data_IF_113474454955
#
_entry.id   IF_113474454955
#
_cell.length_a   1.000
_cell.length_b   1.000
_cell.length_c   1.000
_cell.angle_alpha   90.00
_cell.angle_beta   90.00
_cell.angle_gamma   90.00
#
_symmetry.space_group_name_H-M   'P 1'
#
loop_
_entity.id
_entity.type
_entity.pdbx_description
1 polymer ?
#
# COMPACT_ATOMS: atom_id res chain seq x y z
N UNK A 1 118.72 -63.73 51.00
CA UNK A 1 117.56 -64.71 51.23
C UNK A 1 116.34 -64.25 51.92
N UNK A 2 115.51 -64.46 52.08
CA UNK A 2 114.23 -64.25 50.84
C UNK A 2 113.20 -63.27 51.32
N UNK A 3 112.09 -62.43 50.70
CA UNK A 3 111.98 -62.49 49.91
C UNK A 3 110.11 -62.75 49.89
N UNK A 4 109.58 -61.53 49.77
CA UNK A 4 108.20 -61.61 49.37
C UNK A 4 106.94 -60.41 49.62
N UNK A 5 106.64 -60.06 49.47
CA UNK A 5 104.50 -59.82 49.50
C UNK A 5 103.79 -58.54 50.72
N UNK A 6 103.78 -57.40 49.93
CA UNK A 6 102.77 -57.00 49.47
C UNK A 6 101.44 -56.54 50.44
N UNK A 7 101.91 -54.99 50.56
CA UNK A 7 100.66 -54.18 51.07
C UNK A 7 99.54 -54.38 50.50
N UNK A 8 98.27 -54.42 51.22
CA UNK A 8 96.87 -53.37 50.73
C UNK A 8 96.21 -53.54 52.18
N UNK A 9 96.10 -52.18 53.17
CA UNK A 9 95.06 -51.70 53.77
C UNK A 9 93.70 -51.09 53.60
N UNK A 10 93.16 -51.33 53.45
CA UNK A 10 91.30 -50.30 52.84
C UNK A 10 91.05 -50.43 54.05
N UNK A 11 90.37 -49.26 54.93
CA UNK A 11 89.67 -48.81 56.10
C UNK A 11 88.60 -47.85 54.96
N UNK A 12 87.06 -48.29 54.61
CA UNK A 12 85.96 -47.85 53.90
C UNK A 12 84.74 -47.54 55.07
N UNK A 13 84.79 -46.36 55.45
CA UNK A 13 83.77 -45.63 55.85
C UNK A 13 82.42 -45.69 55.33
N UNK A 14 81.69 -46.24 56.24
CA UNK A 14 80.07 -46.62 55.47
C UNK A 14 79.29 -45.04 55.50
N UNK A 15 79.03 -44.56 54.15
CA UNK A 15 78.51 -43.75 53.55
C UNK A 15 76.98 -43.87 53.99
N UNK A 16 76.13 -42.52 54.49
CA UNK A 16 74.44 -42.98 54.87
C UNK A 16 74.08 -41.86 53.45
N UNK A 17 73.18 -42.92 52.35
CA UNK A 17 72.86 -41.90 51.35
C UNK A 17 71.40 -41.02 51.88
N UNK A 18 71.10 -41.29 52.95
CA UNK A 18 69.54 -40.15 53.53
C UNK A 18 69.57 -38.98 53.17
N UNK A 19 70.41 -38.81 53.44
CA UNK A 19 70.39 -36.84 53.54
C UNK A 19 70.86 -36.19 51.91
N UNK A 20 71.18 -36.67 50.89
CA UNK A 20 71.42 -36.18 49.50
C UNK A 20 69.95 -36.78 49.09
N UNK A 21 69.44 -38.15 49.53
CA UNK A 21 67.93 -38.52 48.95
C UNK A 21 67.19 -37.72 49.54
N UNK A 22 67.06 -37.39 50.18
CA UNK A 22 65.81 -36.33 51.05
C UNK A 22 66.04 -35.17 50.00
N UNK A 23 67.26 -34.33 50.22
CA UNK A 23 67.01 -32.94 49.08
C UNK A 23 67.11 -33.29 47.95
N UNK A 24 67.69 -34.26 47.49
CA UNK A 24 66.41 -34.80 45.91
C UNK A 24 65.81 -34.46 45.59
N UNK A 25 64.57 -35.55 47.12
CA UNK A 25 63.33 -35.53 47.14
C UNK A 25 62.74 -34.39 47.02
N UNK A 26 63.19 -33.35 47.66
CA UNK A 26 62.44 -31.87 47.96
C UNK A 26 62.94 -30.85 46.96
N UNK A 27 64.00 -31.13 46.11
CA UNK A 27 63.89 -30.46 45.12
C UNK A 27 63.06 -30.93 43.67
N UNK A 28 63.17 -32.25 43.41
CA UNK A 28 61.97 -33.21 42.86
C UNK A 28 60.27 -32.19 43.30
N UNK A 29 60.05 -32.61 44.36
CA UNK A 29 58.49 -31.68 45.02
C UNK A 29 58.76 -30.24 44.59
N UNK A 30 59.73 -29.46 44.60
CA UNK A 30 59.64 -27.42 44.35
C UNK A 30 59.73 -27.69 43.04
N UNK A 31 60.14 -28.65 42.04
CA UNK A 31 60.21 -28.32 40.61
C UNK A 31 58.83 -28.98 39.99
N UNK A 32 58.50 -30.59 40.65
CA UNK A 32 57.38 -30.81 40.15
C UNK A 32 55.92 -30.12 40.36
N UNK A 33 55.73 -29.51 41.70
CA UNK A 33 54.96 -28.73 42.53
C UNK A 33 55.12 -27.46 41.72
N UNK A 34 55.82 -26.55 41.37
CA UNK A 34 56.28 -25.02 41.45
C UNK A 34 56.44 -25.14 39.51
N UNK A 35 57.03 -26.10 38.49
CA UNK A 35 56.49 -25.96 37.46
C UNK A 35 55.13 -26.74 37.03
N UNK A 36 54.21 -27.75 37.37
CA UNK A 36 53.86 -28.09 37.73
C UNK A 36 52.19 -26.86 37.91
N UNK A 37 52.60 -26.47 39.19
CA UNK A 37 51.45 -25.01 39.45
C UNK A 37 51.58 -24.13 38.14
N UNK A 38 52.99 -23.65 37.61
CA UNK A 38 52.87 -22.57 36.86
C UNK A 38 52.69 -23.02 35.61
N UNK A 39 52.83 -24.55 35.12
CA UNK A 39 52.27 -24.72 33.82
C UNK A 39 50.90 -24.62 33.79
N UNK A 40 49.76 -24.72 35.04
CA UNK A 40 48.91 -24.90 34.83
C UNK A 40 47.89 -23.44 35.60
N UNK A 41 48.75 -22.62 35.11
CA UNK A 41 48.34 -21.44 36.24
C UNK A 41 48.63 -20.35 35.28
N UNK A 42 49.32 -20.05 34.04
CA UNK A 42 49.86 -18.94 33.08
C UNK A 42 49.27 -19.69 31.75
N UNK A 43 48.71 -18.34 32.02
CA UNK A 43 47.85 -18.24 30.27
C UNK A 43 48.56 -17.38 29.64
N UNK A 44 48.86 -18.24 27.87
CA UNK A 44 49.34 -17.82 26.65
C UNK A 44 48.06 -17.73 26.09
N UNK A 45 47.81 -16.25 26.19
CA UNK A 45 47.11 -15.66 25.02
C UNK A 45 47.74 -16.01 23.77
N UNK A 46 47.10 -16.84 22.92
CA UNK A 46 46.88 -16.91 21.26
C UNK A 46 46.99 -15.93 20.51
N UNK A 47 46.80 -15.72 18.98
CA UNK A 47 46.27 -14.61 17.75
C UNK A 47 46.41 -15.60 16.73
N UNK A 48 45.34 -15.90 15.95
CA UNK A 48 45.12 -15.95 14.87
C UNK A 48 45.42 -15.12 13.39
N UNK A 49 46.18 -15.20 12.93
CA UNK A 49 46.53 -13.52 11.85
C UNK A 49 45.55 -13.75 10.63
N UNK A 50 44.89 -13.01 10.92
CA UNK A 50 43.76 -12.75 9.62
C UNK A 50 44.46 -11.87 8.24
N UNK A 51 44.82 -11.73 7.14
CA UNK A 51 45.05 -10.50 6.45
C UNK A 51 43.24 -10.59 5.50
N UNK A 52 43.52 -9.61 5.75
CA UNK A 52 42.34 -8.76 5.61
C UNK A 52 42.56 -7.39 4.68
N UNK A 53 41.32 -6.52 4.44
CA UNK A 53 41.23 -5.50 3.68
C UNK A 53 39.78 -4.27 4.49
N UNK A 54 40.40 -3.26 4.29
CA UNK A 54 39.21 -2.19 4.53
C UNK A 54 38.51 -2.70 3.38
N UNK A 55 37.01 -2.63 3.37
CA UNK A 55 36.14 -2.65 2.72
C UNK A 55 35.06 -1.33 3.48
N UNK A 56 34.27 -0.55 2.59
CA UNK A 56 32.94 0.40 2.66
C UNK A 56 32.16 -0.73 2.83
N UNK A 57 30.99 -0.81 3.67
CA UNK A 57 30.10 -1.94 3.50
C UNK A 57 29.28 -1.21 2.09
N UNK A 58 29.28 -1.95 1.26
CA UNK A 58 29.17 -0.97 0.05
C UNK A 58 28.04 -1.94 -0.16
N UNK A 59 26.92 -1.71 0.32
CA UNK A 59 25.24 -2.34 -0.19
C UNK A 59 24.82 -1.34 -1.25
N UNK A 60 25.17 -1.57 -2.55
CA UNK A 60 24.85 -0.67 -3.77
C UNK A 60 23.35 -0.67 -3.74
N UNK A 61 22.57 0.28 -3.77
CA UNK A 61 20.87 0.49 -3.53
C UNK A 61 21.05 0.61 -5.18
N UNK A 62 20.00 -0.49 -5.39
CA UNK A 62 19.33 -0.47 -6.80
C UNK A 62 18.44 0.61 -6.68
N UNK A 63 18.73 1.05 -7.91
CA UNK A 63 17.17 2.30 -8.07
C UNK A 63 16.34 1.66 -9.35
N UNK A 64 15.30 1.23 -9.70
CA UNK A 64 13.95 0.62 -10.37
C UNK A 64 12.96 1.32 -9.89
N UNK A 65 11.82 1.34 -11.35
CA UNK A 65 10.93 1.63 -11.95
C UNK A 65 9.81 0.41 -11.35
N UNK A 66 8.49 0.38 -10.89
CA UNK A 66 7.92 -0.74 -10.79
C UNK A 66 7.03 -1.24 -12.38
N UNK A 67 6.69 -0.21 -12.54
CA UNK A 67 6.20 0.06 -14.16
C UNK A 67 7.11 -0.03 -15.46
N UNK A 68 8.20 0.55 -15.23
CA UNK A 68 8.86 0.98 -16.40
C UNK A 68 8.27 2.24 -17.30
N UNK A 69 9.13 2.04 -18.67
CA UNK A 69 8.31 3.67 -19.39
C UNK A 69 9.92 3.73 -20.27
N UNK A 70 9.40 4.94 -21.26
CA UNK A 70 10.14 5.15 -22.17
C UNK A 70 10.87 6.57 -21.48
N UNK A 71 12.08 6.61 -21.63
CA UNK A 71 12.60 7.95 -20.72
C UNK A 71 12.81 9.11 -21.57
N UNK A 72 12.40 10.22 -20.82
CA UNK A 72 11.88 11.48 -21.21
C UNK A 72 13.41 12.25 -21.32
N UNK A 73 14.41 12.05 -19.68
CA UNK A 73 15.22 12.90 -19.88
C UNK A 73 16.08 12.37 -18.67
N UNK A 74 17.32 12.10 -18.69
CA UNK A 74 18.51 11.73 -17.81
C UNK A 74 19.10 13.36 -16.92
N UNK A 75 18.98 13.00 -15.97
CA UNK A 75 19.38 14.43 -15.02
C UNK A 75 20.67 14.20 -14.19
N UNK A 76 21.35 13.10 -14.35
CA UNK A 76 22.01 12.39 -13.31
C UNK A 76 23.25 11.52 -14.41
N UNK A 77 24.59 11.63 -14.19
CA UNK A 77 25.62 11.34 -15.25
C UNK A 77 26.43 9.88 -14.22
N UNK A 78 26.58 9.37 -14.40
CA UNK A 78 27.70 8.72 -13.68
C UNK A 78 28.95 8.85 -13.42
N UNK A 79 28.89 8.51 -11.94
CA UNK A 79 29.95 9.38 -11.11
C UNK A 79 29.42 10.47 -10.14
N UNK A 80 28.34 11.11 -10.78
CA UNK A 80 28.03 11.95 -10.10
C UNK A 80 27.14 12.25 -8.21
N UNK A 81 27.05 13.38 -7.59
CA UNK A 81 27.17 12.59 -5.77
C UNK A 81 25.48 13.65 -5.96
N UNK A 82 25.04 12.85 -6.00
CA UNK A 82 23.33 13.01 -5.38
C UNK A 82 22.61 12.83 -3.57
N UNK A 83 21.69 13.88 -3.66
CA UNK A 83 21.30 13.40 -2.26
C UNK A 83 19.80 12.53 -2.33
N UNK A 84 19.41 12.44 -0.89
CA UNK A 84 18.04 11.92 -0.95
C UNK A 84 16.88 12.92 -1.48
N UNK A 85 16.18 12.31 -2.52
CA UNK A 85 15.12 13.06 -3.15
C UNK A 85 15.61 13.71 -4.62
N UNK A 86 16.55 13.76 -5.04
CA UNK A 86 17.16 14.18 -6.10
C UNK A 86 16.49 13.62 -7.04
N UNK A 87 16.17 14.35 -8.30
CA UNK A 87 15.23 13.79 -9.24
C UNK A 87 16.68 13.02 -10.21
N UNK A 88 16.07 11.77 -10.77
CA UNK A 88 17.56 10.77 -11.51
C UNK A 88 17.49 10.77 -13.19
N UNK A 89 16.00 10.41 -13.22
CA UNK A 89 15.20 10.37 -14.93
C UNK A 89 13.88 10.68 -14.55
N UNK A 90 13.37 11.16 -15.30
CA UNK A 90 12.15 11.23 -15.86
C UNK A 90 11.47 10.48 -17.07
N UNK A 91 10.12 9.75 -17.13
CA UNK A 91 9.71 8.69 -17.99
C UNK A 91 9.14 9.90 -18.89
N UNK A 92 8.52 9.43 -20.28
CA UNK A 92 8.03 9.74 -20.85
C UNK A 92 6.16 9.75 -20.36
N UNK A 93 5.56 10.84 -19.93
CA UNK A 93 4.05 11.11 -19.34
C UNK A 93 3.06 11.09 -20.16
N UNK A 94 3.27 11.16 -21.66
CA UNK A 94 2.30 11.29 -22.69
C UNK A 94 0.93 10.54 -22.93
N UNK A 95 1.42 9.14 -22.91
CA UNK A 95 0.36 8.11 -23.12
C UNK A 95 -0.09 8.09 -21.35
N UNK A 96 0.25 8.22 -20.05
CA UNK A 96 -0.14 8.09 -19.17
C UNK A 96 -1.21 9.23 -18.93
N UNK A 97 -0.67 10.60 -19.24
CA UNK A 97 -1.78 12.00 -19.53
C UNK A 97 -2.84 11.94 -20.25
N UNK A 98 -2.72 11.72 -21.12
CA UNK A 98 -3.83 11.26 -22.13
C UNK A 98 -4.95 10.23 -21.63
N UNK A 99 -4.50 9.22 -20.83
CA UNK A 99 -5.64 8.69 -20.46
C UNK A 99 -6.01 9.22 -19.30
N UNK A 100 -5.29 9.88 -18.40
CA UNK A 100 -5.71 10.28 -17.02
C UNK A 100 -6.77 11.61 -17.11
N UNK A 101 -6.75 12.21 -18.79
CA UNK A 101 -7.68 13.56 -19.45
C UNK A 101 -8.46 12.33 -20.13
N UNK A 102 -8.85 11.53 -20.41
CA UNK A 102 -9.86 10.64 -20.71
C UNK A 102 -10.75 10.43 -19.64
N UNK A 103 -10.03 9.82 -18.90
CA UNK A 103 -11.32 9.13 -17.40
C UNK A 103 -11.49 10.26 -16.90
N UNK A 104 -10.81 11.78 -16.84
CA UNK A 104 -11.13 12.74 -15.68
C UNK A 104 -12.62 13.12 -16.91
N UNK A 105 -12.75 13.21 -18.22
CA UNK A 105 -13.26 13.80 -18.78
C UNK A 105 -14.87 12.53 -18.56
N UNK A 106 -14.60 11.66 -18.67
CA UNK A 106 -15.75 10.59 -18.28
C UNK A 106 -16.09 10.62 -17.35
N UNK A 107 -15.46 11.20 -16.36
CA UNK A 107 -15.87 11.44 -14.81
C UNK A 107 -16.42 12.57 -14.72
N UNK A 108 -16.32 13.57 -15.57
CA UNK A 108 -16.71 15.03 -15.94
C UNK A 108 -18.61 15.04 -16.31
N UNK A 109 -18.31 13.92 -17.19
CA UNK A 109 -19.82 13.69 -17.79
C UNK A 109 -20.56 12.94 -17.20
N UNK A 110 -19.98 11.88 -16.14
CA UNK A 110 -21.38 11.45 -15.50
C UNK A 110 -21.58 12.15 -14.25
N UNK A 111 -20.24 12.88 -13.45
CA UNK A 111 -20.97 13.90 -12.24
C UNK A 111 -21.85 14.66 -13.15
N UNK A 112 -21.75 15.88 -14.19
CA UNK A 112 -22.87 16.06 -15.03
C UNK A 112 -24.37 15.54 -14.90
N UNK A 113 -24.08 14.14 -15.12
CA UNK A 113 -25.14 13.64 -15.75
C UNK A 113 -25.85 13.17 -14.08
N UNK A 114 -25.40 13.08 -13.29
CA UNK A 114 -25.37 12.63 -11.98
C UNK A 114 -26.14 14.00 -11.32
N UNK A 115 -25.97 15.02 -11.84
CA UNK A 115 -26.02 16.46 -11.00
C UNK A 115 -27.60 16.64 -11.43
N UNK A 116 -27.59 16.24 -12.73
CA UNK A 116 -29.02 16.52 -13.82
C UNK A 116 -29.99 15.61 -13.07
N UNK A 117 -29.91 14.17 -12.59
CA UNK A 117 -30.93 13.22 -12.09
C UNK A 117 -31.09 13.65 -10.71
N UNK A 118 -30.10 13.96 -10.22
CA UNK A 118 -30.60 14.69 -8.57
C UNK A 118 -31.00 15.53 -8.59
N UNK A 119 -31.28 16.82 -10.02
CA UNK A 119 -32.37 17.83 -9.80
C UNK A 119 -33.62 17.35 -10.27
N UNK A 120 -33.53 16.27 -10.85
CA UNK A 120 -34.71 15.91 -11.19
C UNK A 120 -35.75 15.17 -10.40
N UNK A 121 -34.63 13.94 -9.83
CA UNK A 121 -35.30 13.50 -8.33
C UNK A 121 -35.94 13.86 -7.25
N UNK A 122 -35.45 15.18 -7.21
CA UNK A 122 -35.56 16.13 -6.20
C UNK A 122 -36.61 17.09 -7.08
N UNK A 123 -36.97 17.40 -7.70
CA UNK A 123 -37.99 18.27 -8.40
C UNK A 123 -37.04 20.06 -8.02
N UNK A 124 -35.94 19.64 -8.09
CA UNK A 124 -35.25 20.90 -8.24
C UNK A 124 -35.61 22.08 -9.48
N UNK A 125 -35.33 23.30 -9.29
CA UNK A 125 -35.80 24.35 -10.29
C UNK A 125 -34.61 24.36 -11.11
N UNK A 126 -33.00 24.49 -10.34
CA UNK A 126 -32.19 24.03 -10.98
C UNK A 126 -31.16 23.18 -10.57
N UNK A 127 -29.88 22.76 -11.56
CA UNK A 127 -29.14 22.11 -11.15
C UNK A 127 -28.02 22.53 -10.58
N UNK A 128 -27.67 21.86 -9.35
CA UNK A 128 -26.52 21.96 -9.14
C UNK A 128 -25.22 21.35 -9.24
N UNK A 129 -24.51 21.49 -9.76
CA UNK A 129 -23.14 20.96 -10.14
C UNK A 129 -22.28 20.95 -9.50
N UNK A 130 -20.96 19.73 -9.41
CA UNK A 130 -19.40 20.39 -8.35
C UNK A 130 -18.87 21.20 -8.90
N UNK A 131 -18.31 21.58 -7.78
CA UNK A 131 -17.29 22.79 -8.03
C UNK A 131 -16.19 22.46 -8.93
N UNK A 132 -15.39 21.11 -8.49
CA UNK A 132 -14.46 20.60 -9.57
C UNK A 132 -14.90 20.65 -11.34
N UNK A 133 -15.96 20.46 -11.43
CA UNK A 133 -16.77 20.44 -12.90
C UNK A 133 -16.94 22.42 -13.51
N UNK A 134 -17.40 22.63 -12.44
CA UNK A 134 -17.97 24.34 -12.85
C UNK A 134 -16.37 24.93 -13.02
N UNK A 135 -15.94 24.38 -12.57
CA UNK A 135 -14.16 25.09 -12.89
C UNK A 135 -13.49 25.07 -13.85
N UNK A 136 -13.77 23.49 -13.91
CA UNK A 136 -13.08 22.79 -15.20
C UNK A 136 -13.99 23.56 -16.12
N UNK A 137 -15.48 23.85 -16.75
CA UNK A 137 -16.29 24.15 -17.18
C UNK A 137 -15.51 25.43 -17.82
N UNK A 138 -15.32 26.05 -16.41
CA UNK A 138 -14.89 27.38 -17.38
C UNK A 138 -13.66 27.91 -17.58
N UNK A 139 -12.84 26.73 -17.75
CA UNK A 139 -11.27 26.48 -18.05
C UNK A 139 -10.99 25.89 -20.22
N UNK A 140 -12.20 24.80 -20.04
CA UNK A 140 -12.72 23.87 -20.98
C UNK A 140 -14.09 23.77 -21.86
N UNK A 141 -13.97 24.24 -23.11
CA UNK A 141 -14.87 24.61 -23.92
C UNK A 141 -15.75 23.38 -23.98
N UNK A 142 -15.14 22.05 -24.47
CA UNK A 142 -15.86 20.99 -24.25
C UNK A 142 -16.21 19.96 -23.45
N UNK A 143 -15.87 20.78 -22.14
CA UNK A 143 -16.74 20.21 -20.72
C UNK A 143 -17.50 21.29 -20.26
N UNK A 144 -17.74 22.92 -20.67
CA UNK A 144 -18.97 23.50 -20.91
C UNK A 144 -19.87 23.42 -21.77
N UNK A 145 -19.49 22.75 -23.02
CA UNK A 145 -21.02 22.57 -23.73
C UNK A 145 -21.73 21.42 -23.14
N UNK A 146 -20.49 20.37 -22.30
CA UNK A 146 -21.18 18.99 -21.52
C UNK A 146 -21.78 19.51 -20.58
N UNK A 147 -21.60 20.53 -20.04
CA UNK A 147 -22.68 21.10 -18.54
C UNK A 147 -24.17 21.97 -19.34
N UNK A 148 -23.53 22.37 -20.47
CA UNK A 148 -24.63 23.36 -20.52
C UNK A 148 -25.77 22.05 -21.57
N UNK A 149 -25.49 21.32 -22.24
CA UNK A 149 -26.17 19.97 -22.46
C UNK A 149 -27.29 20.03 -21.61
N UNK A 150 -26.59 19.64 -19.83
CA UNK A 150 -27.30 18.68 -19.49
C UNK A 150 -28.20 19.36 -18.63
N UNK A 151 -28.04 21.00 -18.54
CA UNK A 151 -28.94 22.40 -18.83
C UNK A 151 -30.23 22.41 -19.33
N UNK A 152 -29.65 22.33 -20.89
CA UNK A 152 -30.56 22.38 -21.96
C UNK A 152 -31.11 21.04 -21.77
N UNK A 153 -30.80 19.97 -21.44
CA UNK A 153 -31.79 19.09 -21.74
C UNK A 153 -32.99 18.34 -20.09
N UNK A 154 -31.95 19.24 -18.70
CA UNK A 154 -33.34 19.51 -17.72
C UNK A 154 -34.37 19.72 -18.17
N UNK A 155 -34.21 21.24 -18.53
CA UNK A 155 -35.04 22.28 -19.04
C UNK A 155 -36.16 22.19 -20.33
N UNK A 156 -35.69 21.48 -20.80
CA UNK A 156 -36.33 20.48 -21.96
C UNK A 156 -37.44 19.67 -21.57
N UNK A 157 -36.86 18.45 -20.40
CA UNK A 157 -37.51 17.67 -19.69
C UNK A 157 -38.58 18.32 -18.94
N UNK A 158 -38.37 19.03 -17.80
CA UNK A 158 -39.06 19.90 -17.25
C UNK A 158 -40.40 20.81 -17.94
N UNK A 159 -40.06 21.49 -19.00
CA UNK A 159 -40.93 21.77 -20.32
C UNK A 159 -42.16 21.01 -20.28
N UNK A 160 -41.54 19.80 -21.30
CA UNK A 160 -42.46 18.74 -21.44
C UNK A 160 -43.45 18.35 -20.66
N UNK A 161 -42.77 17.89 -19.08
CA UNK A 161 -43.84 17.53 -18.03
C UNK A 161 -44.88 18.38 -17.96
N UNK A 162 -44.36 19.77 -17.83
CA UNK A 162 -45.36 20.70 -17.75
C UNK A 162 -46.61 20.82 -18.77
N UNK A 163 -46.16 20.36 -20.00
CA UNK A 163 -47.07 20.52 -21.07
C UNK A 163 -47.86 19.27 -21.32
N UNK A 164 -47.65 18.53 -20.37
CA UNK A 164 -48.45 16.95 -20.51
C UNK A 164 -49.09 17.27 -18.91
N UNK A 165 -49.23 17.91 -18.14
CA UNK A 165 -49.78 18.15 -16.80
C UNK A 165 -50.70 19.52 -17.29
N UNK A 166 -50.52 20.28 -17.89
CA UNK A 166 -51.26 21.17 -18.41
C UNK A 166 -52.48 20.46 -19.37
N UNK A 167 -52.27 19.73 -20.38
CA UNK A 167 -53.17 19.01 -21.05
C UNK A 167 -54.21 18.24 -20.58
N UNK A 168 -53.55 17.69 -19.45
CA UNK A 168 -54.51 16.82 -18.39
C UNK A 168 -55.11 17.58 -17.68
N UNK A 169 -54.94 18.65 -17.01
CA UNK A 169 -55.56 19.56 -16.34
C UNK A 169 -56.18 20.31 -17.14
N UNK A 170 -56.88 20.74 -18.10
CA UNK A 170 -57.35 20.72 -19.42
C UNK A 170 -58.53 20.24 -19.97
N UNK A 171 -58.14 18.56 -19.76
CA UNK A 171 -59.28 17.82 -19.83
C UNK A 171 -60.04 18.00 -18.68
N UNK A 172 -59.22 17.43 -17.20
CA UNK A 172 -60.50 18.08 -16.27
C UNK A 172 -61.06 19.53 -16.32
N UNK A 173 -60.94 20.32 -16.38
CA UNK A 173 -61.71 21.58 -17.00
C UNK A 173 -62.80 21.15 -17.13
N UNK A 174 -62.55 20.48 -19.01
CA UNK A 174 -63.76 20.40 -19.74
C UNK A 174 -64.96 19.01 -19.19
N UNK A 175 -64.34 18.21 -17.94
CA UNK A 175 -64.58 17.15 -17.68
C UNK A 175 -66.04 18.30 -16.20
N UNK A 176 -65.24 19.07 -15.78
CA UNK A 176 -65.61 19.96 -14.78
C UNK A 176 -66.95 20.82 -15.23
N UNK A 177 -66.75 21.53 -16.77
CA UNK A 177 -67.73 21.62 -17.17
C UNK A 177 -69.04 20.91 -18.05
N UNK A 178 -68.66 19.90 -18.31
CA UNK A 178 -69.82 18.95 -18.72
C UNK A 178 -70.51 18.63 -17.60
N UNK A 179 -70.01 18.55 -16.35
CA UNK A 179 -70.87 18.13 -15.08
C UNK A 179 -71.55 19.29 -14.42
N UNK A 180 -71.13 20.22 -14.56
CA UNK A 180 -72.17 21.80 -13.94
C UNK A 180 -73.15 21.84 -15.32
N UNK A 181 -73.03 21.12 -16.42
CA UNK A 181 -73.89 21.32 -17.54
C UNK A 181 -74.96 20.47 -17.20
N UNK A 182 -74.68 19.07 -16.85
CA UNK A 182 -75.68 17.72 -16.17
C UNK A 182 -76.59 18.74 -14.65
N UNK A 183 -75.58 19.03 -14.48
CA UNK A 183 -75.92 19.50 -12.70
C UNK A 183 -77.14 20.22 -12.69
N UNK A 184 -77.02 21.64 -14.26
CA UNK A 184 -78.63 22.10 -14.21
C UNK A 184 -79.62 21.53 -15.18
N UNK A 185 -79.04 20.34 -15.50
CA UNK A 185 -80.25 19.18 -16.77
C UNK A 185 -80.76 18.51 -15.11
N UNK A 186 -80.39 18.47 -14.12
CA UNK A 186 -80.95 17.77 -12.53
C UNK A 186 -81.78 18.14 -12.54
N UNK A 187 -81.37 20.00 -12.29
CA UNK A 187 -82.16 20.25 -11.50
C UNK A 187 -83.46 20.84 -11.81
N UNK A 188 -83.54 21.04 -13.62
CA UNK A 188 -84.53 21.40 -14.50
C UNK A 188 -85.46 19.98 -14.38
N UNK A 189 -84.93 18.54 -14.12
CA UNK A 189 -85.93 17.64 -14.11
C UNK A 189 -85.81 17.34 -13.04
N UNK A 190 -85.65 17.69 -12.17
CA UNK A 190 -86.42 17.76 -10.31
C UNK A 190 -87.13 18.71 -10.08
N UNK A 191 -87.19 19.90 -10.64
CA UNK A 191 -88.15 20.84 -10.77
C UNK A 191 -89.22 20.23 -11.49
N UNK A 192 -89.66 19.56 -12.56
CA UNK A 192 -90.04 19.28 -13.72
C UNK A 192 -91.06 18.10 -12.86
N UNK A 193 -90.58 17.10 -12.38
CA UNK A 193 -90.71 15.71 -11.38
C UNK A 193 -91.80 16.51 -10.02
N UNK A 194 -90.96 17.58 -9.69
CA UNK A 194 -92.14 18.59 -8.35
C UNK A 194 -93.41 18.75 -9.08
N UNK A 195 -93.80 19.50 -9.79
CA UNK A 195 -94.81 19.82 -10.33
C UNK A 195 -95.53 18.46 -11.02
N UNK A 196 -95.16 17.39 -11.60
CA UNK A 196 -96.01 16.12 -12.26
C UNK A 196 -96.49 15.55 -10.90
N UNK A 197 -95.35 15.43 -9.55
CA UNK A 197 -96.05 15.33 -8.17
C UNK A 197 -97.18 15.85 -7.71
N UNK A 198 -97.07 17.36 -7.58
CA UNK A 198 -98.47 18.07 -7.32
C UNK A 198 -99.53 17.86 -7.72
N UNK A 199 -99.18 17.66 -9.66
CA UNK A 199 -100.82 17.63 -10.47
C UNK A 199 -101.24 15.76 -10.35
N UNK A 200 -100.22 14.69 -9.82
CA UNK A 200 -100.43 13.40 -9.72
C UNK A 200 -101.88 13.05 -8.55
N UNK A 201 -100.61 13.94 -7.25
CA UNK A 201 -101.47 14.09 -6.05
C UNK A 201 -103.02 14.86 -6.15
N UNK A 202 -103.25 15.41 -6.92
CA UNK A 202 -104.92 16.50 -7.37
C UNK A 202 -105.33 15.44 -8.11
N UNK A 203 -104.97 14.97 -8.91
CA UNK A 203 -105.87 14.03 -10.42
C UNK A 203 -106.54 12.71 -9.18
N UNK A 204 -105.58 11.85 -8.39
CA UNK A 204 -105.42 10.99 -7.34
C UNK A 204 -106.64 11.39 -6.29
N UNK A 205 -106.46 12.85 -5.71
CA UNK A 205 -107.58 12.99 -5.04
C UNK A 205 -109.06 13.73 -5.78
N UNK A 206 -109.00 13.44 -6.61
CA UNK A 206 -110.14 13.62 -8.12
C UNK A 206 -110.66 12.47 -8.17
N UNK A 207 -109.92 11.41 -8.72
CA UNK A 207 -110.02 9.85 -8.87
C UNK A 207 -110.71 9.11 -7.49
N UNK A 208 -110.02 9.28 -6.31
CA UNK A 208 -111.08 8.99 -5.20
C UNK A 208 -112.10 9.80 -4.77
N UNK A 209 -112.75 10.46 -5.48
CA UNK A 209 -113.96 10.72 -5.30
C UNK A 209 -115.04 10.74 -6.58
N UNK A 210 -114.36 10.09 -7.24
CA UNK A 210 -114.63 9.71 -9.07
C UNK A 210 -115.38 10.80 -9.82
N UNK A 211 -114.39 11.74 -9.90
CA UNK A 211 -114.53 13.39 -10.12
C UNK A 211 -113.60 13.37 -11.72
N UNK A 212 -112.10 12.21 -11.53
CA UNK A 212 -111.39 12.16 -12.45
C UNK A 212 -111.27 10.56 -13.24
N UNK A 213 -110.68 10.50 -14.00
CA UNK A 213 -110.49 8.90 -14.68
C UNK A 213 -108.93 8.85 -14.67
N UNK A 214 -109.06 7.33 -14.35
CA UNK A 214 -107.99 6.12 -14.26
C UNK A 214 -106.97 6.27 -14.99
N UNK A 215 -107.80 6.79 -16.69
CA UNK A 215 -106.23 6.52 -17.49
C UNK A 215 -105.06 7.98 -17.40
N UNK A 216 -105.93 9.16 -16.85
CA UNK A 216 -104.98 10.14 -16.26
C UNK A 216 -103.93 10.17 -15.26
N UNK A 217 -104.22 9.89 -14.15
CA UNK A 217 -103.40 8.86 -13.57
C UNK A 217 -102.57 8.40 -13.76
N UNK A 218 -102.40 7.24 -14.48
CA UNK A 218 -101.59 6.09 -14.80
C UNK A 218 -100.93 6.73 -15.41
N UNK A 219 -101.26 8.04 -16.60
CA UNK A 219 -100.51 8.65 -17.72
C UNK A 219 -99.36 9.43 -16.44
N UNK A 220 -99.67 10.02 -15.33
CA UNK A 220 -98.81 10.92 -14.57
C UNK A 220 -97.85 10.52 -13.91
N UNK A 221 -98.04 8.95 -13.45
CA UNK A 221 -97.88 7.52 -13.11
C UNK A 221 -96.42 7.53 -14.09
N UNK A 222 -96.62 7.28 -15.22
CA UNK A 222 -95.18 6.65 -16.09
C UNK A 222 -94.56 7.72 -16.21
N UNK A 223 -95.12 9.25 -15.86
CA UNK A 223 -94.43 10.30 -16.42
C UNK A 223 -93.26 10.77 -15.69
N UNK A 224 -94.20 10.99 -14.13
CA UNK A 224 -92.92 10.41 -12.94
C UNK A 224 -92.07 9.14 -13.11
N UNK A 225 -92.04 8.40 -12.84
CA UNK A 225 -91.57 7.45 -13.74
C UNK A 225 -90.17 7.38 -14.07
N UNK A 226 -90.87 8.11 -15.59
CA UNK A 226 -89.75 8.36 -16.62
C UNK A 226 -88.85 9.44 -16.14
N UNK A 227 -89.67 10.51 -15.70
CA UNK A 227 -88.32 11.73 -15.11
C UNK A 227 -87.51 11.13 -14.21
N UNK A 228 -87.92 10.22 -13.28
CA UNK A 228 -87.15 9.58 -11.89
C UNK A 228 -85.73 8.86 -12.63
N UNK A 229 -86.37 8.43 -13.80
CA UNK A 229 -85.50 7.16 -14.62
C UNK A 229 -83.93 8.14 -15.66
N UNK A 230 -84.74 9.25 -15.66
CA UNK A 230 -83.56 10.47 -16.36
C UNK A 230 -82.66 11.35 -15.22
N UNK A 231 -83.59 11.25 -14.00
CA UNK A 231 -82.57 12.02 -13.09
C UNK A 231 -81.44 11.00 -12.94
N UNK A 232 -81.64 9.53 -12.11
CA UNK A 232 -80.99 8.38 -12.35
C UNK A 232 -79.92 8.42 -12.78
N UNK A 233 -80.22 8.08 -14.49
CA UNK A 233 -79.41 7.87 -15.75
C UNK A 233 -78.19 9.27 -15.85
N UNK A 234 -78.95 10.59 -15.44
CA UNK A 234 -77.90 11.81 -15.57
C UNK A 234 -76.83 11.94 -13.97
N UNK A 235 -77.71 11.57 -12.97
CA UNK A 235 -76.74 11.42 -11.78
C UNK A 235 -75.81 10.29 -12.29
N UNK A 236 -76.18 8.93 -12.87
CA UNK A 236 -75.24 8.10 -12.67
C UNK A 236 -73.68 8.65 -14.40
N UNK A 237 -74.35 9.10 -14.72
CA UNK A 237 -72.89 10.03 -15.68
C UNK A 237 -72.19 11.22 -14.89
N UNK A 238 -72.95 11.60 -13.61
CA UNK A 238 -71.78 12.92 -13.20
C UNK A 238 -71.32 11.93 -12.53
N UNK A 239 -71.40 10.89 -11.91
CA UNK A 239 -70.70 9.90 -11.34
C UNK A 239 -69.85 9.37 -12.15
N UNK A 240 -70.15 8.73 -12.99
CA UNK A 240 -68.83 8.32 -13.60
C UNK A 240 -67.43 9.29 -14.59
N UNK A 241 -68.61 11.10 -14.79
CA UNK A 241 -67.50 11.98 -15.29
C UNK A 241 -66.46 12.34 -13.88
N UNK A 242 -67.24 12.30 -12.60
CA UNK A 242 -66.33 12.35 -11.70
C UNK A 242 -65.21 11.24 -10.99
N UNK A 243 -65.60 10.36 -11.57
CA UNK A 243 -64.43 8.93 -11.94
C UNK A 243 -63.09 9.03 -12.72
N UNK A 244 -63.63 9.83 -13.65
CA UNK A 244 -63.25 10.30 -14.55
C UNK A 244 -61.82 11.28 -14.09
N UNK A 245 -62.49 12.36 -13.71
CA UNK A 245 -61.38 13.25 -13.28
C UNK A 245 -60.39 12.91 -12.17
N UNK A 246 -60.83 11.66 -11.13
CA UNK A 246 -60.34 11.00 -10.51
C UNK A 246 -59.11 10.14 -11.04
N UNK A 247 -59.28 9.99 -12.01
CA UNK A 247 -58.31 8.56 -12.51
C UNK A 247 -57.27 10.21 -13.41
N UNK A 248 -57.48 11.10 -14.28
CA UNK A 248 -56.88 12.32 -14.44
C UNK A 248 -56.06 12.57 -13.27
N UNK A 249 -55.91 13.00 -12.44
CA UNK A 249 -55.56 13.19 -10.90
C UNK A 249 -54.36 12.44 -10.36
N UNK A 250 -54.97 10.99 -10.98
CA UNK A 250 -53.67 9.81 -10.28
C UNK A 250 -52.93 9.76 -11.28
N UNK A 251 -52.91 10.03 -13.11
CA UNK A 251 -51.97 10.28 -14.19
C UNK A 251 -51.29 11.32 -14.08
N UNK A 252 -51.72 12.22 -13.07
CA UNK A 252 -50.90 13.70 -12.97
C UNK A 252 -49.71 13.21 -12.06
N UNK A 253 -50.48 12.60 -10.80
CA UNK A 253 -49.36 11.82 -9.77
C UNK A 253 -49.03 10.99 -10.56
N UNK A 254 -48.90 10.11 -11.24
CA UNK A 254 -47.76 8.94 -12.32
C UNK A 254 -47.00 9.77 -12.63
N UNK A 255 -46.91 10.79 -13.61
CA UNK A 255 -46.11 11.45 -13.89
C UNK A 255 -44.81 11.51 -13.34
N UNK A 256 -45.28 12.46 -12.28
CA UNK A 256 -44.16 13.12 -11.27
C UNK A 256 -43.09 11.85 -10.46
N UNK A 257 -43.98 11.13 -9.89
CA UNK A 257 -43.73 9.50 -9.71
C UNK A 257 -42.72 8.53 -10.29
N UNK A 258 -43.06 8.49 -11.48
CA UNK A 258 -42.25 7.63 -12.48
C UNK A 258 -40.88 8.09 -13.00
N UNK A 259 -40.97 9.67 -13.30
CA UNK A 259 -39.71 10.68 -13.50
C UNK A 259 -38.74 10.63 -12.65
N UNK A 260 -39.25 10.63 -11.04
CA UNK A 260 -38.45 10.48 -9.87
C UNK A 260 -37.89 8.77 -10.15
N UNK A 261 -38.49 7.91 -10.50
CA UNK A 261 -38.05 6.38 -10.01
C UNK A 261 -37.11 6.13 -11.55
N UNK A 262 -37.46 6.77 -12.36
CA UNK A 262 -36.09 6.46 -13.63
C UNK A 262 -35.10 7.36 -13.48
N UNK A 263 -35.41 8.43 -12.82
CA UNK A 263 -33.90 9.25 -12.33
C UNK A 263 -33.25 8.70 -11.54
N UNK A 264 -34.03 7.53 -10.41
CA UNK A 264 -33.35 6.82 -8.98
C UNK A 264 -32.54 5.96 -9.64
N UNK A 265 -33.14 5.39 -10.75
CA UNK A 265 -32.35 4.41 -11.53
C UNK A 265 -31.53 4.54 -12.14
N UNK A 266 -31.40 5.27 -12.97
CA UNK A 266 -30.28 5.75 -13.62
C UNK A 266 -29.13 6.40 -13.35
N UNK A 267 -29.98 6.93 -11.74
CA UNK A 267 -28.63 7.67 -10.69
C UNK A 267 -28.24 6.60 -10.06
N UNK A 268 -28.19 5.19 -9.67
CA UNK A 268 -27.89 4.04 -8.90
C UNK A 268 -26.70 3.59 -9.96
N UNK A 269 -27.09 3.43 -11.08
CA UNK A 269 -26.36 2.78 -12.22
C UNK A 269 -25.17 3.59 -12.71
N UNK A 270 -24.90 5.36 -12.68
CA UNK A 270 -24.02 5.96 -12.52
C UNK A 270 -23.39 5.99 -11.85
N UNK A 271 -24.10 6.27 -9.82
CA UNK A 271 -23.08 5.90 -9.15
C UNK A 271 -22.09 4.59 -9.28
N UNK A 272 -22.27 3.38 -9.69
CA UNK A 272 -21.09 2.50 -9.90
C UNK A 272 -20.54 2.76 -10.92
N UNK A 273 -20.41 3.73 -11.94
CA UNK A 273 -19.78 3.36 -12.92
C UNK A 273 -18.50 4.93 -12.35
N UNK A 274 -19.46 5.84 -11.44
CA UNK A 274 -18.40 6.93 -11.07
C UNK A 274 -17.31 6.53 -9.85
N UNK A 275 -17.61 5.59 -9.46
CA UNK A 275 -16.90 4.92 -8.51
C UNK A 275 -15.79 4.51 -9.19
N UNK A 276 -15.95 3.29 -10.07
CA UNK A 276 -14.55 2.68 -11.39
C UNK A 276 -14.34 3.84 -11.71
N UNK A 277 -14.74 4.91 -13.00
CA UNK A 277 -13.80 5.59 -13.09
C UNK A 277 -12.61 6.56 -12.05
N UNK A 278 -13.77 6.26 -10.94
CA UNK A 278 -12.39 7.38 -9.84
C UNK A 278 -11.10 6.35 -9.54
N UNK A 279 -11.47 5.22 -9.27
CA UNK A 279 -10.43 4.19 -9.22
C UNK A 279 -9.84 3.96 -9.78
N UNK A 280 -10.05 4.24 -11.20
CA UNK A 280 -8.98 3.80 -12.36
C UNK A 280 -8.29 5.36 -12.65
N UNK A 281 -9.08 6.48 -12.22
CA UNK A 281 -8.34 7.74 -12.42
C UNK A 281 -7.50 8.03 -11.43
N UNK A 282 -7.79 7.33 -10.51
CA UNK A 282 -6.49 7.49 -8.72
C UNK A 282 -5.24 6.32 -9.59
N UNK A 283 -5.74 5.55 -9.57
CA UNK A 283 -4.58 4.75 -10.05
C UNK A 283 -3.51 4.90 -11.28
N UNK A 284 -4.22 5.79 -12.73
CA UNK A 284 -3.23 6.65 -13.37
C UNK A 284 -2.57 7.88 -12.98
N UNK A 285 -3.42 8.66 -12.40
CA UNK A 285 -2.55 9.87 -11.37
C UNK A 285 -1.46 9.52 -10.34
N UNK A 286 -1.42 8.49 -9.46
CA UNK A 286 -0.43 7.47 -9.25
C UNK A 286 0.82 7.09 -9.89
N UNK A 287 0.22 6.37 -10.94
CA UNK A 287 1.32 6.33 -12.31
C UNK A 287 2.11 7.51 -12.22
N UNK A 288 1.47 8.30 -12.56
CA UNK A 288 1.77 9.90 -13.44
C UNK A 288 2.64 10.73 -12.43
N UNK A 289 2.45 10.59 -10.95
CA UNK A 289 3.24 10.95 -9.55
C UNK A 289 4.79 10.09 -9.59
N UNK A 290 4.47 9.09 -10.04
CA UNK A 290 6.05 8.19 -10.14
C UNK A 290 6.67 8.22 -11.08
N UNK A 291 6.47 8.73 -12.44
CA UNK A 291 7.53 8.80 -13.29
C UNK A 291 8.21 9.61 -12.88
N UNK A 292 8.91 10.25 -12.59
CA UNK A 292 9.98 10.93 -11.78
C UNK A 292 10.60 10.11 -10.87
N UNK A 293 11.91 9.28 -11.33
CA UNK A 293 12.44 8.22 -10.85
C UNK A 293 13.44 8.97 -9.63
N UNK A 294 13.34 9.34 -8.46
CA UNK A 294 14.33 10.04 -7.34
C UNK A 294 15.19 9.12 -6.45
N UNK A 295 16.18 9.74 -6.09
CA UNK A 295 17.11 8.70 -5.17
C UNK A 295 16.46 8.67 -3.98
N UNK A 296 16.58 7.10 -3.56
CA UNK A 296 16.14 6.66 -2.39
C UNK A 296 16.93 7.14 -1.13
N UNK A 297 18.34 7.53 -1.15
CA UNK A 297 19.55 7.62 -0.19
C UNK A 297 20.69 8.74 -0.98
N UNK A 298 21.81 9.51 -0.44
CA UNK A 298 22.56 9.81 -0.94
C UNK A 298 23.42 9.39 -1.05
N UNK A 299 24.73 9.74 -2.06
CA UNK A 299 25.32 8.75 -2.65
C UNK A 299 26.08 8.73 -4.22
N UNK A 300 26.93 8.45 -4.17
CA UNK A 300 27.55 8.52 -5.89
C UNK A 300 26.80 7.23 -7.04
N UNK A 301 26.16 8.33 -7.88
CA UNK A 301 25.70 7.36 -9.04
C UNK A 301 26.70 6.63 -9.81
N UNK A 302 26.28 4.96 -9.79
CA UNK A 302 27.22 3.65 -10.22
C UNK A 302 26.27 3.07 -11.07
N UNK A 303 26.75 2.89 -12.33
CA UNK A 303 26.50 1.44 -13.17
C UNK A 303 25.63 1.84 -13.98
N UNK A 304 25.14 3.37 -14.24
CA UNK A 304 24.02 3.12 -14.58
C UNK A 304 23.80 2.32 -15.93
N UNK A 305 22.62 1.92 -16.32
CA UNK A 305 22.34 0.49 -17.46
C UNK A 305 21.65 1.69 -18.56
N UNK A 306 21.04 3.09 -18.62
CA UNK A 306 20.37 4.07 -19.59
C UNK A 306 21.13 5.18 -19.73
N UNK A 307 21.55 5.35 -20.29
CA UNK A 307 21.94 6.29 -21.62
C UNK A 307 21.97 7.37 -22.54
N UNK A 308 20.76 7.38 -23.34
CA UNK A 308 20.08 7.86 -23.79
C UNK A 308 18.89 8.34 -23.84
N UNK A 309 18.10 8.95 -24.13
CA UNK A 309 16.85 9.70 -24.08
C UNK A 309 16.04 8.82 -25.14
N UNK A 310 14.90 8.51 -24.72
CA UNK A 310 13.90 7.69 -25.49
C UNK A 310 14.15 6.32 -25.60
N UNK A 311 15.29 5.88 -24.39
CA UNK A 311 15.23 4.49 -24.04
C UNK A 311 14.23 3.88 -23.71
N UNK A 312 13.77 2.14 -23.24
CA UNK A 312 12.92 1.64 -22.92
C UNK A 312 13.58 0.91 -21.36
N UNK A 313 12.98 1.32 -20.73
CA UNK A 313 12.75 0.64 -18.81
C UNK A 313 11.86 -0.52 -19.16
N UNK A 314 12.21 -1.40 -18.59
CA UNK A 314 11.09 -2.90 -18.46
C UNK A 314 10.70 -2.33 -16.84
N UNK A 315 9.46 -2.69 -16.58
CA UNK A 315 8.75 -3.12 -15.12
C UNK A 315 10.63 -3.50 -14.05
N UNK A 316 10.67 -2.98 -13.22
CA UNK A 316 11.43 -3.43 -12.13
C UNK A 316 12.84 -4.06 -12.39
N UNK A 317 13.40 -3.25 -14.14
CA UNK A 317 14.78 -3.26 -14.34
C UNK A 317 15.89 -2.27 -13.52
N UNK A 318 16.60 -2.13 -13.21
CA UNK A 318 17.62 -1.39 -12.40
C UNK A 318 18.19 -0.85 -13.66
N UNK A 319 17.81 0.93 -12.69
CA UNK A 319 18.28 1.71 -13.56
C UNK A 319 19.35 2.34 -13.64
N UNK A 320 20.09 2.14 -12.26
CA UNK A 320 21.51 2.82 -11.66
C UNK A 320 21.86 2.45 -10.40
N UNK A 321 22.55 2.14 -9.78
CA UNK A 321 22.74 1.95 -8.52
C UNK A 321 23.20 3.35 -8.10
N UNK A 322 23.41 3.67 -6.22
CA UNK A 322 23.94 4.47 -5.36
C UNK A 322 24.73 4.07 -4.64
N UNK A 323 25.81 4.65 -4.41
CA UNK A 323 26.58 4.00 -3.45
C UNK A 323 27.12 4.99 -2.24
N UNK A 324 25.84 5.05 -1.02
CA UNK A 324 26.03 5.67 0.35
C UNK A 324 27.76 6.25 0.31
N UNK A 325 27.83 7.39 0.71
CA UNK A 325 29.10 7.86 1.40
C UNK A 325 29.28 7.59 2.92
N UNK A 326 28.11 7.75 3.61
CA UNK A 326 28.18 7.76 4.65
C UNK A 326 27.84 6.58 5.56
N UNK A 327 28.48 5.59 4.93
CA UNK A 327 28.56 3.99 5.83
C UNK A 327 30.08 4.00 6.29
N UNK A 328 29.92 3.09 7.71
CA UNK A 328 31.17 3.02 8.45
C UNK A 328 31.93 2.25 7.88
N UNK A 329 33.18 2.38 7.56
CA UNK A 329 34.09 1.53 7.22
C UNK A 329 34.57 0.16 8.03
N UNK A 330 34.55 -1.48 6.92
CA UNK A 330 34.52 -2.13 7.99
C UNK A 330 35.77 -3.17 7.19
N UNK A 331 36.71 -3.95 8.12
CA UNK A 331 37.38 -4.66 8.04
C UNK A 331 36.84 -6.21 7.50
N UNK A 332 37.25 -6.90 6.02
CA UNK A 332 36.72 -8.10 6.05
C UNK A 332 37.98 -8.77 6.24
N UNK A 333 38.65 -9.68 7.00
CA UNK A 333 39.51 -10.68 7.18
C UNK A 333 39.12 -11.46 6.55
N UNK A 334 40.29 -12.29 6.24
CA UNK A 334 39.96 -13.34 5.44
C UNK A 334 40.68 -14.88 7.07
N UNK A 335 39.97 -15.65 7.22
CA UNK A 335 40.65 -17.02 8.31
C UNK A 335 40.74 -17.98 7.75
N UNK A 336 41.68 -18.65 7.71
CA UNK A 336 41.66 -19.86 7.39
C UNK A 336 40.72 -21.24 8.06
N UNK A 337 40.02 -21.86 7.24
CA UNK A 337 38.91 -22.97 7.47
C UNK A 337 39.55 -23.53 8.83
N UNK A 338 40.90 -23.59 9.17
CA UNK A 338 41.56 -24.82 9.89
C UNK A 338 41.25 -24.05 11.49
N UNK A 339 41.20 -22.85 11.21
CA UNK A 339 41.11 -21.70 12.40
C UNK A 339 39.30 -21.18 13.07
N UNK A 340 38.37 -22.02 12.00
CA UNK A 340 36.70 -21.37 12.33
C UNK A 340 36.30 -21.82 13.68
N UNK A 341 36.82 -22.71 14.07
CA UNK A 341 36.64 -23.01 15.49
C UNK A 341 36.82 -22.26 16.63
N UNK A 342 37.93 -21.17 16.77
CA UNK A 342 38.14 -20.23 17.65
C UNK A 342 37.94 -18.97 17.44
N UNK A 343 36.43 -18.61 16.35
CA UNK A 343 36.62 -17.54 15.59
C UNK A 343 34.71 -17.21 16.15
N UNK A 344 34.41 -16.62 17.11
CA UNK A 344 33.05 -15.89 17.31
C UNK A 344 32.49 -14.35 17.08
N UNK A 345 31.35 -13.85 16.84
CA UNK A 345 30.96 -12.66 17.30
C UNK A 345 31.40 -12.06 18.56
N UNK A 346 31.54 -10.91 18.55
CA UNK A 346 31.83 -9.92 19.92
C UNK A 346 33.45 -10.52 20.40
N UNK A 347 34.19 -11.21 19.86
CA UNK A 347 35.35 -11.43 19.90
C UNK A 347 36.58 -10.09 19.74
N UNK A 348 37.32 -9.60 20.49
CA UNK A 348 38.30 -8.66 20.26
C UNK A 348 39.44 -9.17 19.28
N UNK A 349 39.29 -8.24 18.40
CA UNK A 349 40.54 -8.02 17.53
C UNK A 349 41.33 -6.84 17.79
N UNK A 350 42.67 -7.16 17.20
CA UNK A 350 43.54 -5.94 17.45
C UNK A 350 43.80 -5.75 15.63
N UNK A 351 43.99 -4.58 15.38
CA UNK A 351 44.07 -4.77 13.70
C UNK A 351 45.47 -3.88 13.75
N UNK A 352 46.26 -4.10 12.78
CA UNK A 352 47.63 -3.71 12.20
C UNK A 352 47.50 -3.32 11.05
N UNK A 353 47.42 -1.68 10.81
CA UNK A 353 47.94 -1.59 9.28
C UNK A 353 49.15 -1.68 8.70
N UNK A 354 49.42 -2.61 7.55
CA UNK A 354 51.15 -2.24 7.65
C UNK A 354 51.66 -1.41 6.44
N UNK A 355 50.32 -0.61 6.09
CA UNK A 355 50.65 0.66 5.14
C UNK A 355 50.86 1.78 5.55
N UNK A 356 50.45 1.79 7.00
CA UNK A 356 51.02 2.62 8.07
C UNK A 356 52.26 2.50 8.86
N UNK A 357 53.43 3.59 8.97
CA UNK A 357 54.06 3.30 9.60
C UNK A 357 54.29 2.37 11.24
N UNK A 358 54.85 1.34 11.33
CA UNK A 358 54.40 0.68 12.76
C UNK A 358 55.25 1.15 14.01
N UNK A 359 56.16 2.15 13.79
CA UNK A 359 56.70 2.91 15.01
C UNK A 359 55.47 4.01 15.56
N UNK A 360 55.05 4.35 14.72
CA UNK A 360 54.39 5.90 14.92
C UNK A 360 52.90 5.38 14.85
N UNK A 361 51.91 4.75 14.38
CA UNK A 361 50.61 4.15 14.03
C UNK A 361 50.42 3.22 15.08
N UNK A 362 49.36 2.98 16.08
CA UNK A 362 48.94 2.90 16.82
C UNK A 362 48.05 1.21 16.31
N UNK A 363 48.13 0.42 17.28
CA UNK A 363 47.03 -0.79 16.89
C UNK A 363 45.62 -0.35 17.30
N UNK A 364 44.72 -0.91 16.29
CA UNK A 364 43.27 -0.84 16.83
C UNK A 364 42.63 -1.39 17.02
N UNK A 365 41.65 -1.06 18.18
CA UNK A 365 40.86 -2.26 18.53
C UNK A 365 39.48 -2.40 18.02
N UNK A 366 39.11 -3.23 18.36
CA UNK A 366 38.47 -3.97 16.86
C UNK A 366 37.21 -4.78 17.76
N UNK A 367 35.90 -5.18 17.41
CA UNK A 367 34.84 -6.83 17.54
C UNK A 367 34.69 -7.45 16.39
N UNK A 368 34.48 -8.85 16.36
CA UNK A 368 33.93 -9.16 15.20
C UNK A 368 32.42 -8.82 15.45
N UNK A 369 31.77 -8.03 14.23
CA UNK A 369 30.56 -8.06 13.80
C UNK A 369 29.81 -9.27 13.69
N UNK A 370 30.71 -9.89 12.55
CA UNK A 370 30.19 -11.19 11.42
C UNK A 370 31.01 -11.99 11.55
N UNK A 371 30.45 -13.26 11.58
CA UNK A 371 31.51 -14.39 10.44
C UNK A 371 30.37 -15.01 9.51
N UNK A 372 31.18 -15.33 8.77
CA UNK A 372 30.24 -16.12 7.23
C UNK A 372 29.89 -17.18 7.61
N UNK A 373 28.67 -17.45 7.55
CA UNK A 373 28.03 -18.88 7.93
C UNK A 373 28.51 -20.14 6.91
N UNK A 374 29.11 -19.77 6.05
CA UNK A 374 30.30 -20.25 4.97
C UNK A 374 31.54 -20.05 4.60
N UNK A 375 32.57 -20.99 4.16
CA UNK A 375 33.61 -20.76 3.59
C UNK A 375 33.47 -20.37 2.08
N UNK A 376 33.99 -18.99 1.60
CA UNK A 376 34.08 -18.42 0.40
C UNK A 376 35.43 -19.55 -0.60
N UNK A 377 35.30 -19.85 -1.74
CA UNK A 377 36.37 -19.90 -2.91
C UNK A 377 37.25 -18.43 -3.57
N UNK A 378 38.48 -18.22 -3.26
CA UNK A 378 38.67 -17.21 -4.01
C UNK A 378 38.96 -17.99 -5.30
N UNK A 379 38.50 -17.25 -6.43
CA UNK A 379 38.54 -17.40 -8.05
C UNK A 379 39.67 -17.24 -8.47
N UNK A 380 40.75 -16.84 -7.73
CA UNK A 380 41.80 -16.86 -8.33
C UNK A 380 43.11 -17.47 -7.95
N UNK A 381 42.92 -17.77 -6.82
CA UNK A 381 43.91 -18.59 -5.85
C UNK A 381 43.57 -19.92 -5.69
N UNK A 382 42.20 -20.27 -5.40
CA UNK A 382 41.36 -21.49 -5.59
C UNK A 382 41.29 -21.98 -3.88
N UNK A 383 42.14 -21.13 -2.94
CA UNK A 383 41.94 -20.87 -1.35
C UNK A 383 40.63 -20.42 -1.61
N UNK A 384 40.00 -21.79 0.07
CA UNK A 384 38.91 -21.35 0.46
C UNK A 384 39.41 -21.10 2.06
N UNK A 385 38.75 -20.06 2.22
CA UNK A 385 38.28 -18.79 3.63
C UNK A 385 37.35 -18.52 4.07
N UNK A 386 37.14 -18.46 5.45
CA UNK A 386 36.03 -17.86 5.70
C UNK A 386 36.38 -16.04 6.03
N UNK A 387 35.10 -15.73 6.01
CA UNK A 387 34.75 -14.32 5.71
C UNK A 387 34.01 -13.00 6.88
N UNK A 388 35.57 -13.09 7.88
CA UNK A 388 34.98 -12.49 9.41
C UNK A 388 34.79 -10.82 9.19
N UNK A 389 33.49 -10.00 9.81
CA UNK A 389 33.64 -8.37 9.65
C UNK A 389 33.77 -8.49 10.38
N UNK A 390 34.86 -7.09 10.43
CA UNK A 390 35.23 -6.55 12.06
C UNK A 390 35.23 -5.06 12.24
N UNK A 391 34.45 -4.48 12.99
CA UNK A 391 34.47 -2.98 13.53
C UNK A 391 35.34 -2.51 14.36
N UNK A 392 35.72 -1.69 13.71
CA UNK A 392 36.46 -0.92 15.03
C UNK A 392 36.15 -0.22 15.80
N UNK A 393 36.39 0.01 17.24
CA UNK A 393 35.52 0.36 18.42
C UNK A 393 35.61 2.29 18.46
N UNK A 394 34.82 2.57 18.65
CA UNK A 394 34.41 3.98 18.49
C UNK A 394 35.38 5.02 19.47
N UNK A 395 36.00 5.42 18.49
CA UNK A 395 37.01 6.35 18.96
C UNK A 395 38.25 5.90 18.63
N UNK A 396 38.67 4.92 18.32
CA UNK A 396 40.18 4.28 17.95
C UNK A 396 40.61 4.66 16.70
N UNK A 397 39.06 4.83 15.65
CA UNK A 397 39.94 5.71 14.10
C UNK A 397 40.19 6.94 14.12
N UNK A 398 39.83 7.67 15.35
CA UNK A 398 40.42 9.07 15.79
C UNK A 398 41.95 8.85 16.28
N UNK A 399 42.02 7.92 16.86
CA UNK A 399 43.69 7.43 17.32
C UNK A 399 44.83 7.74 16.29
N UNK A 400 44.26 7.43 14.85
CA UNK A 400 45.03 7.74 13.45
C UNK A 400 45.82 9.21 13.00
N UNK A 401 45.07 9.73 13.84
CA UNK A 401 45.89 11.37 13.74
C UNK A 401 45.67 11.90 12.73
N UNK A 402 44.40 11.95 12.14
CA UNK A 402 43.97 12.78 10.54
C UNK A 402 44.45 11.57 9.29
N UNK A 403 45.15 10.51 9.84
CA UNK A 403 45.10 9.20 8.64
C UNK A 403 43.75 9.01 8.23
N UNK A 404 43.41 9.27 6.91
CA UNK A 404 42.34 8.29 6.32
C UNK A 404 42.34 6.90 5.78
N UNK A 405 41.14 5.97 6.60
CA UNK A 405 41.38 5.02 5.86
C UNK A 405 41.20 5.02 4.70
N UNK A 406 41.55 4.44 3.84
CA UNK A 406 40.40 4.46 2.04
C UNK A 406 40.16 2.84 1.68
N UNK A 407 39.07 2.37 1.21
CA UNK A 407 38.96 1.26 0.63
C UNK A 407 39.85 0.91 -0.01
N UNK A 408 40.29 -0.52 0.47
CA UNK A 408 41.12 -1.43 -0.10
C UNK A 408 42.52 -1.50 0.35
N UNK A 409 42.41 -0.74 1.14
CA UNK A 409 43.96 -1.04 2.13
C UNK A 409 43.85 -1.88 2.90
N UNK A 410 45.39 -2.67 2.95
CA UNK A 410 45.59 -4.32 3.56
C UNK A 410 45.94 -4.01 5.16
N UNK A 411 44.88 -5.15 5.58
CA UNK A 411 45.04 -4.69 7.13
C UNK A 411 45.19 -6.10 7.91
N UNK A 412 46.22 -6.50 8.80
CA UNK A 412 45.59 -7.79 9.68
C UNK A 412 45.47 -7.59 10.63
N UNK A 413 44.16 -8.86 10.71
CA UNK A 413 43.56 -8.64 12.40
C UNK A 413 44.45 -10.16 13.05
N UNK A 414 44.30 -9.36 13.81
CA UNK A 414 44.68 -10.31 15.16
C UNK A 414 43.85 -10.79 15.77
N UNK A 415 43.05 -11.68 15.88
CA UNK A 415 42.16 -12.40 16.73
C UNK A 415 42.48 -13.47 17.44
N UNK A 416 42.30 -12.74 18.99
CA UNK A 416 42.71 -13.20 20.32
C UNK A 416 41.96 -14.79 19.87
N UNK A 417 42.64 -15.85 20.35
CA UNK A 417 42.19 -17.16 20.87
C UNK A 417 42.34 -17.29 22.00
N UNK A 418 41.07 -18.31 22.59
CA UNK A 418 41.11 -18.73 24.13
C UNK A 418 42.65 -18.64 24.64
N UNK A 419 42.50 -18.44 25.90
CA UNK A 419 44.09 -18.36 26.65
C UNK A 419 44.25 -20.19 26.57
N UNK A 420 45.49 -20.38 26.69
CA UNK A 420 46.08 -21.93 26.81
C UNK A 420 46.40 -21.82 27.79
N UNK A 421 47.32 -22.78 28.95
CA UNK A 421 47.76 -23.24 29.79
C UNK A 421 49.33 -23.87 29.31
N UNK A 422 50.54 -23.93 29.62
CA UNK A 422 51.36 -24.71 28.55
C UNK A 422 51.22 -26.15 28.82
N UNK A 423 50.37 -26.18 29.92
CA UNK A 423 50.38 -27.79 29.96
C UNK A 423 48.93 -28.35 28.74
N UNK A 424 48.32 -27.13 28.42
CA UNK A 424 48.03 -27.70 27.33
C UNK A 424 48.37 -27.82 25.71
N UNK A 425 48.89 -26.75 25.67
CA UNK A 425 50.16 -27.00 24.36
C UNK A 425 50.93 -28.76 24.74
N UNK A 426 50.96 -29.42 25.79
CA UNK A 426 51.63 -30.79 25.70
C UNK A 426 50.64 -31.73 25.43
N UNK A 427 49.44 -31.52 26.49
CA UNK A 427 48.32 -32.87 26.61
C UNK A 427 47.34 -32.59 25.43
N UNK A 428 46.88 -31.32 24.62
CA UNK A 428 46.02 -31.59 23.71
C UNK A 428 46.52 -32.18 22.42
N UNK A 429 47.42 -32.42 21.77
CA UNK A 429 48.05 -33.32 20.78
C UNK A 429 47.67 -34.72 20.99
N UNK A 430 47.83 -35.07 22.30
CA UNK A 430 47.82 -36.61 22.68
C UNK A 430 46.19 -36.63 22.97
N UNK A 431 45.45 -35.83 23.87
CA UNK A 431 44.31 -35.90 23.44
C UNK A 431 43.39 -36.54 22.38
N UNK A 432 43.81 -34.90 21.50
CA UNK A 432 43.07 -34.83 20.31
C UNK A 432 43.19 -36.23 19.13
N UNK A 433 44.24 -36.87 19.49
CA UNK A 433 45.06 -38.07 18.80
C UNK A 433 44.23 -39.31 19.47
N UNK A 434 43.95 -39.63 20.73
CA UNK A 434 43.03 -40.51 21.18
C UNK A 434 41.39 -40.39 21.14
N UNK A 435 40.75 -39.10 21.24
CA UNK A 435 39.81 -38.86 20.87
C UNK A 435 39.08 -39.07 19.51
N UNK A 436 40.14 -39.24 18.23
CA UNK A 436 40.48 -39.58 16.69
C UNK A 436 40.36 -40.52 17.24
N UNK A 437 40.98 -41.59 17.49
CA UNK A 437 41.54 -43.31 17.56
C UNK A 437 40.19 -43.95 18.49
N UNK A 438 39.02 -43.13 19.27
CA UNK A 438 38.21 -43.83 19.74
C UNK A 438 37.04 -43.06 18.92
N UNK A 439 36.68 -42.73 18.16
CA UNK A 439 35.45 -42.46 17.28
C UNK A 439 35.92 -42.93 15.86
N UNK A 440 37.18 -43.66 14.92
CA UNK A 440 36.79 -44.64 14.73
C UNK A 440 37.06 -45.98 15.36
#
# INVERSE_FOLDING_TARGET
MTGLQDAFGSSGTRWTARRPLMLGLAGLLVLVGGFGSWAVTANISGAIIASGRVAVESNRQVVQHPDGGVVSEILVREGDMVQAGDDLLRLDPNVLRSNADILRTQLFEIEARAARLIAERDEADEISFPNDLEQAAAERSDIAELVEGQRSLFAARAASREREIDQLERRKDQIASQISGIEAQLEALTLQLGFIREELESQQSLLDRGLAQAPRVLALQREEAGLMGQIGESTATTAELQGRSTEIDLEVLKLATSAREQAITELRDLRFRQLELAEQYRAVSEQLSRLVIIAPVAGIVYDMQVFAERSVIRPADPVLYLIPQDRPLVIHARVDPIHIDQVYPEQPVTLRLPTFDVRTTPELLAHIVRVSPDAFTDKATGQTYYQVEVLPDEGELTKLGGKILLPGMPVEAYLRTSDRTPLDYLVKPVSDYFNRAFRE
#
